data_IF_003000145156
#
_entry.id   IF_003000145156
#
_cell.length_a   1.000
_cell.length_b   1.000
_cell.length_c   1.000
_cell.angle_alpha   90.00
_cell.angle_beta   90.00
_cell.angle_gamma   90.00
#
_symmetry.space_group_name_H-M   'P 1'
#
loop_
_entity.id
_entity.type
_entity.pdbx_description
1 polymer ?
#
# COMPACT_ATOMS: atom_id res chain seq x y z
N UNK A 1 25.27 16.55 -5.14
CA UNK A 1 24.12 16.31 -5.62
C UNK A 1 23.40 14.61 -5.46
N UNK A 2 22.95 14.54 -4.69
CA UNK A 2 21.63 13.16 -4.63
C UNK A 2 20.47 13.05 -6.03
N UNK A 3 20.13 12.05 -6.61
CA UNK A 3 19.44 11.80 -7.49
C UNK A 3 18.55 11.30 -7.54
N UNK A 4 17.10 10.74 -7.65
CA UNK A 4 16.35 9.74 -7.95
C UNK A 4 15.25 10.04 -9.52
N UNK A 5 15.02 9.17 -9.78
CA UNK A 5 14.13 9.42 -11.03
C UNK A 5 12.70 8.32 -10.78
N UNK A 6 11.57 9.02 -11.32
CA UNK A 6 10.70 8.50 -10.60
C UNK A 6 10.38 7.78 -12.63
N UNK A 7 9.78 6.70 -12.64
CA UNK A 7 9.62 5.67 -13.06
C UNK A 7 8.17 5.29 -13.81
N UNK A 8 8.34 5.17 -15.25
CA UNK A 8 6.73 5.32 -16.10
C UNK A 8 6.11 4.00 -15.61
N UNK A 9 5.02 4.01 -14.81
CA UNK A 9 4.09 3.22 -14.57
C UNK A 9 4.16 3.17 -12.87
N UNK A 10 5.16 3.55 -12.55
CA UNK A 10 5.11 3.61 -10.75
C UNK A 10 3.21 4.24 -10.17
N UNK A 11 2.98 4.08 -9.65
CA UNK A 11 1.64 4.75 -8.77
C UNK A 11 2.35 5.78 -7.91
N UNK A 12 1.40 6.51 -7.96
CA UNK A 12 1.80 7.53 -7.05
C UNK A 12 1.98 7.62 -5.53
N UNK A 13 2.23 6.73 -4.76
CA UNK A 13 2.17 6.54 -3.84
C UNK A 13 4.08 6.18 -3.92
N UNK A 14 4.08 5.18 -4.69
CA UNK A 14 5.82 5.13 -4.67
C UNK A 14 6.38 6.09 -5.54
N UNK A 15 5.86 7.06 -6.26
CA UNK A 15 6.83 8.07 -6.70
C UNK A 15 6.90 9.30 -5.36
N UNK A 16 6.04 9.57 -4.72
CA UNK A 16 5.99 10.49 -3.23
C UNK A 16 7.10 9.61 -2.48
N UNK A 17 6.83 8.43 -2.64
CA UNK A 17 8.08 7.55 -1.63
C UNK A 17 9.83 7.51 -1.70
N UNK A 18 10.08 8.14 -3.60
CA UNK A 18 11.22 7.83 -3.99
C UNK A 18 11.34 9.46 -3.71
N UNK A 19 10.52 10.45 -3.81
CA UNK A 19 10.39 11.68 -4.17
C UNK A 19 10.81 12.40 -1.70
N UNK A 20 9.76 11.85 -1.71
CA UNK A 20 10.43 12.25 0.03
C UNK A 20 12.08 11.94 0.84
N UNK A 21 11.66 10.47 0.49
CA UNK A 21 13.20 9.90 0.75
C UNK A 21 14.44 10.57 -0.30
N UNK A 22 14.36 10.99 -0.56
CA UNK A 22 15.87 11.15 -1.49
C UNK A 22 15.96 12.44 -1.57
N UNK A 23 14.76 13.47 -0.87
CA UNK A 23 14.97 15.07 -0.37
C UNK A 23 15.39 14.85 1.32
N UNK A 24 14.47 13.73 1.76
CA UNK A 24 15.34 13.76 3.28
C UNK A 24 16.43 12.96 3.27
N UNK A 25 16.82 12.06 3.20
CA UNK A 25 18.59 11.59 2.94
C UNK A 25 19.27 12.71 2.59
N UNK A 26 19.01 13.53 1.05
CA UNK A 26 20.18 14.70 0.76
C UNK A 26 20.06 16.19 1.91
N UNK A 27 19.17 16.26 2.32
CA UNK A 27 18.56 17.11 3.61
C UNK A 27 20.21 16.87 4.82
N UNK A 28 19.79 15.51 4.88
CA UNK A 28 20.40 14.89 6.08
C UNK A 28 22.12 14.94 6.13
N UNK A 29 22.46 14.61 4.76
CA UNK A 29 23.91 14.48 4.15
C UNK A 29 24.09 16.10 3.75
N UNK A 30 23.42 17.64 3.83
CA UNK A 30 23.96 18.89 3.29
C UNK A 30 24.12 18.70 1.50
N UNK A 31 23.35 17.97 1.03
CA UNK A 31 23.50 17.70 -0.51
C UNK A 31 22.73 18.17 -1.24
N UNK A 32 22.44 18.59 -2.37
CA UNK A 32 21.91 19.35 -3.16
C UNK A 32 20.78 17.94 -3.51
N UNK A 33 20.00 18.35 -4.29
CA UNK A 33 18.88 16.73 -4.91
C UNK A 33 18.10 17.47 -6.27
N UNK A 34 18.23 16.08 -6.57
CA UNK A 34 17.53 16.10 -8.13
C UNK A 34 16.24 15.29 -8.42
N UNK A 35 14.87 15.59 -9.02
CA UNK A 35 14.34 14.55 -8.93
C UNK A 35 14.06 14.35 -10.66
N UNK A 36 14.58 12.89 -11.14
CA UNK A 36 14.57 13.12 -12.81
C UNK A 36 13.13 12.65 -13.18
N UNK A 37 12.54 12.55 -14.30
CA UNK A 37 11.46 11.77 -14.57
C UNK A 37 10.04 12.92 -13.90
N UNK A 38 9.77 13.94 -13.90
CA UNK A 38 9.06 14.85 -13.08
C UNK A 38 8.23 14.95 -14.16
N UNK A 39 8.19 14.40 -15.70
CA UNK A 39 6.90 14.73 -16.20
C UNK A 39 6.46 13.24 -16.37
N UNK A 40 6.98 12.32 -15.80
CA UNK A 40 5.87 11.49 -15.62
C UNK A 40 5.16 11.16 -13.75
N UNK A 41 5.09 11.82 -13.27
CA UNK A 41 4.26 12.28 -11.95
C UNK A 41 3.18 12.21 -11.69
N UNK A 42 2.55 11.65 -11.14
CA UNK A 42 1.26 11.34 -11.04
C UNK A 42 0.40 10.77 -12.49
N UNK A 43 1.06 10.40 -13.44
CA UNK A 43 1.08 9.83 -14.51
C UNK A 43 1.06 7.77 -14.40
N UNK A 44 0.34 7.45 -14.40
CA UNK A 44 0.24 6.05 -14.32
C UNK A 44 -0.72 5.14 -15.23
N UNK A 45 -1.01 4.14 -15.04
CA UNK A 45 -2.10 3.11 -15.71
C UNK A 45 -3.76 3.55 -15.35
N UNK A 46 -3.79 4.52 -14.38
CA UNK A 46 -4.95 4.84 -14.15
C UNK A 46 -5.43 6.23 -14.11
N UNK A 47 -4.33 6.99 -14.43
CA UNK A 47 -4.65 8.46 -14.18
C UNK A 47 -2.90 8.85 -15.23
N UNK A 48 -3.68 10.09 -16.21
CA UNK A 48 -2.97 10.82 -16.88
C UNK A 48 -2.70 12.16 -16.84
N UNK A 49 -3.08 12.90 -15.82
CA UNK A 49 -3.52 14.28 -15.17
C UNK A 49 -2.25 15.01 -14.63
N UNK A 50 -1.41 14.56 -14.62
CA UNK A 50 -0.26 15.07 -14.11
C UNK A 50 -0.43 15.28 -12.08
N UNK A 51 0.40 15.98 -11.62
CA UNK A 51 0.39 16.56 -10.27
C UNK A 51 -0.28 17.85 -10.24
N UNK A 52 -1.30 18.25 -10.24
CA UNK A 52 -2.18 19.63 -10.71
C UNK A 52 -2.43 20.05 -9.13
N UNK A 53 -2.72 19.26 -7.99
CA UNK A 53 -2.76 19.85 -7.37
C UNK A 53 -2.01 19.42 -6.24
N UNK A 54 -0.63 19.39 -5.92
CA UNK A 54 0.27 19.93 -5.45
C UNK A 54 1.79 20.79 -6.07
N UNK A 55 2.11 21.82 -5.66
CA UNK A 55 3.25 22.03 -5.85
C UNK A 55 4.47 21.20 -5.48
N UNK A 56 5.30 20.30 -6.32
CA UNK A 56 6.50 19.29 -5.88
C UNK A 56 7.57 20.01 -6.23
N UNK A 57 8.87 20.29 -5.39
CA UNK A 57 10.05 20.86 -5.90
C UNK A 57 11.12 19.90 -6.10
N UNK A 58 11.18 19.61 -7.39
CA UNK A 58 12.12 18.71 -7.81
C UNK A 58 13.74 18.78 -7.55
N UNK A 59 14.32 19.85 -6.86
CA UNK A 59 15.40 20.37 -6.82
C UNK A 59 16.50 20.94 -8.25
N UNK A 60 17.87 20.66 -8.21
CA UNK A 60 18.21 21.24 -9.30
C UNK A 60 18.28 20.59 -10.43
N UNK A 61 17.88 20.99 -11.82
CA UNK A 61 17.41 19.86 -12.87
C UNK A 61 19.00 19.22 -13.08
N UNK A 62 18.82 17.84 -13.46
CA UNK A 62 20.02 17.13 -13.83
C UNK A 62 20.07 15.91 -14.62
N UNK A 63 20.49 15.38 -15.59
CA UNK A 63 20.23 13.91 -16.54
C UNK A 63 21.25 12.88 -15.67
N UNK A 64 21.09 11.84 -16.06
CA UNK A 64 21.95 10.45 -15.60
C UNK A 64 23.15 10.54 -15.16
N UNK A 65 23.38 10.99 -16.72
CA UNK A 65 24.81 11.71 -17.59
C UNK A 65 25.62 12.19 -16.32
N UNK A 66 25.18 13.31 -14.98
CA UNK A 66 25.48 13.95 -14.04
C UNK A 66 25.85 13.35 -12.83
N UNK A 67 25.41 11.70 -12.77
CA UNK A 67 25.89 11.04 -11.48
C UNK A 67 26.85 10.24 -11.64
N UNK A 68 28.21 10.19 -11.16
CA UNK A 68 28.92 9.00 -10.85
C UNK A 68 28.54 7.83 -10.67
N UNK A 69 27.80 7.53 -9.51
CA UNK A 69 27.07 6.12 -9.75
C UNK A 69 25.66 5.71 -9.57
N UNK A 70 25.28 4.64 -9.29
CA UNK A 70 24.19 4.62 -9.10
C UNK A 70 23.98 3.83 -7.37
N UNK A 71 23.28 3.74 -6.85
CA UNK A 71 23.04 3.47 -5.43
C UNK A 71 21.86 2.08 -5.26
N UNK A 72 21.34 0.94 -5.63
CA UNK A 72 20.04 0.65 -5.34
C UNK A 72 19.96 -0.35 -3.72
N UNK A 73 18.93 0.51 -3.70
CA UNK A 73 18.71 0.09 -2.15
C UNK A 73 19.12 -1.41 -2.09
N UNK A 74 19.08 -1.92 -0.72
CA UNK A 74 19.13 -3.21 -0.20
C UNK A 74 18.08 -4.24 -0.55
N UNK A 75 18.31 -5.26 -1.22
CA UNK A 75 16.81 -6.28 -1.38
C UNK A 75 16.74 -7.29 -0.50
N UNK A 76 16.20 -7.48 0.43
CA UNK A 76 15.68 -9.06 1.01
C UNK A 76 14.76 -10.09 0.35
N UNK A 77 14.75 -10.86 -0.18
CA UNK A 77 13.67 -11.75 -0.68
C UNK A 77 13.36 -12.84 -0.26
N UNK A 78 12.30 -13.32 -0.22
CA UNK A 78 11.84 -14.68 0.31
C UNK A 78 11.15 -15.41 -0.94
N UNK A 79 11.45 -16.31 -1.20
CA UNK A 79 11.24 -17.03 -2.38
C UNK A 79 10.08 -17.91 -1.76
N UNK A 80 8.79 -18.51 -2.25
CA UNK A 80 7.51 -18.86 -1.64
C UNK A 80 6.46 -19.21 -2.62
N UNK A 81 6.06 -20.11 -2.85
CA UNK A 81 5.11 -20.64 -3.43
C UNK A 81 3.53 -20.15 -3.04
N UNK A 82 3.15 -18.76 -2.72
CA UNK A 82 2.45 -17.92 -2.42
C UNK A 82 1.38 -17.25 -3.62
N UNK A 83 2.55 -17.25 -4.85
CA UNK A 83 2.26 -16.91 -5.96
C UNK A 83 3.44 -16.97 -6.99
N UNK A 84 3.00 -17.13 -8.44
CA UNK A 84 4.24 -17.17 -9.26
C UNK A 84 5.32 -16.00 -9.27
N UNK A 85 5.06 -14.88 -9.05
CA UNK A 85 5.56 -13.65 -8.51
C UNK A 85 6.24 -14.22 -7.72
N UNK A 86 6.20 -14.27 -6.89
CA UNK A 86 6.64 -14.82 -5.40
C UNK A 86 8.17 -15.83 -5.86
N UNK A 87 7.73 -16.84 -6.44
CA UNK A 87 8.32 -17.69 -6.75
C UNK A 87 9.47 -17.42 -8.04
N UNK A 88 9.60 -16.44 -8.51
CA UNK A 88 9.93 -15.80 -9.95
C UNK A 88 11.33 -14.85 -9.22
N UNK A 89 10.27 -14.02 -8.55
CA UNK A 89 10.97 -12.52 -8.42
C UNK A 89 11.09 -12.08 -6.75
N UNK A 90 10.73 -13.27 -5.81
CA UNK A 90 10.93 -13.41 -4.51
C UNK A 90 10.16 -11.85 -3.71
N UNK A 91 9.44 -13.08 -2.85
CA UNK A 91 8.44 -11.65 -1.64
C UNK A 91 9.60 -10.79 -1.49
N UNK A 92 9.20 -9.55 -1.92
CA UNK A 92 10.34 -8.08 -0.90
C UNK A 92 9.52 -8.03 0.63
N UNK A 93 11.29 -8.15 0.98
CA UNK A 93 11.01 -7.95 3.13
C UNK A 93 12.21 -7.77 3.30
N UNK A 94 12.43 -6.65 2.87
CA UNK A 94 13.53 -5.56 3.06
C UNK A 94 13.32 -4.90 4.64
N UNK A 95 13.83 -4.38 5.35
CA UNK A 95 13.73 -3.58 6.35
C UNK A 95 14.31 -2.27 6.07
N UNK A 96 15.14 -1.82 6.82
CA UNK A 96 16.56 -0.24 6.37
C UNK A 96 17.43 -0.99 5.92
N UNK A 97 17.72 -0.09 5.34
CA UNK A 97 18.80 -0.29 4.39
C UNK A 97 19.76 1.09 5.38
N UNK A 98 21.18 0.98 5.92
CA UNK A 98 21.66 1.94 6.93
C UNK A 98 22.78 2.38 5.35
N UNK A 99 23.29 1.68 4.52
CA UNK A 99 23.68 2.20 3.59
C UNK A 99 23.31 3.39 3.21
N UNK A 100 21.55 3.33 2.76
CA UNK A 100 21.10 4.19 1.85
C UNK A 100 21.23 5.43 2.42
N UNK A 101 20.79 5.86 3.90
CA UNK A 101 21.05 6.90 4.46
C UNK A 101 22.82 7.78 4.34
N UNK A 102 23.39 7.15 4.09
CA UNK A 102 24.81 7.94 3.82
C UNK A 102 25.35 7.58 2.38
N UNK A 103 24.43 7.94 1.39
CA UNK A 103 25.51 7.95 0.20
C UNK A 103 26.36 8.79 -0.10
N UNK A 104 27.20 8.33 -0.96
CA UNK A 104 28.33 9.60 -1.57
C UNK A 104 28.01 10.66 -2.35
N UNK A 105 28.24 11.92 -2.24
CA UNK A 105 27.69 12.94 -3.41
C UNK A 105 28.33 12.68 -5.10
N UNK A 106 26.80 12.85 -5.58
CA UNK A 106 26.57 12.36 -7.30
C UNK A 106 26.16 11.21 -7.40
N UNK A 107 25.72 10.64 -6.46
CA UNK A 107 25.14 8.83 -6.35
C UNK A 107 23.00 9.58 -6.91
N UNK A 108 23.09 8.30 -7.61
CA UNK A 108 21.49 8.38 -8.41
C UNK A 108 21.08 6.95 -7.06
N UNK A 109 19.82 7.08 -6.50
CA UNK A 109 19.24 6.40 -5.73
C UNK A 109 18.21 5.81 -6.45
N UNK A 110 17.94 4.36 -6.31
CA UNK A 110 16.75 3.15 -7.02
C UNK A 110 16.50 2.26 -5.51
N UNK A 111 15.30 2.44 -5.46
CA UNK A 111 14.83 1.05 -4.35
C UNK A 111 13.21 1.16 -4.17
N UNK A 112 12.93 0.42 -3.02
CA UNK A 112 11.53 0.76 -2.70
C UNK A 112 11.22 1.40 -1.78
N UNK A 113 12.78 2.28 -1.28
CA UNK A 113 12.44 3.53 -0.38
C UNK A 113 11.62 4.00 0.76
N UNK A 114 11.08 2.83 1.25
CA UNK A 114 9.77 3.19 2.05
C UNK A 114 9.90 3.32 3.42
N UNK A 115 11.02 2.82 4.07
CA UNK A 115 11.35 2.93 5.55
C UNK A 115 11.33 3.78 6.31
N UNK A 116 10.31 4.15 7.30
CA UNK A 116 10.20 5.16 7.69
C UNK A 116 11.39 5.92 8.69
N UNK A 117 12.53 5.07 8.76
CA UNK A 117 13.74 5.72 9.24
C UNK A 117 13.96 6.85 7.85
N UNK A 118 13.95 6.84 6.47
CA UNK A 118 14.67 7.72 6.09
C UNK A 118 14.00 9.00 6.25
N UNK A 119 12.62 9.42 6.09
CA UNK A 119 12.12 10.55 6.39
C UNK A 119 11.13 10.75 7.27
N UNK A 120 10.90 10.39 8.50
CA UNK A 120 10.56 10.02 9.69
C UNK A 120 10.77 11.85 10.69
N UNK A 121 11.99 11.98 10.75
CA UNK A 121 12.34 13.03 11.12
C UNK A 121 12.14 14.60 10.96
N UNK A 122 11.74 14.26 9.30
CA UNK A 122 10.87 15.31 8.69
C UNK A 122 9.59 15.76 8.39
N UNK A 123 8.68 14.85 9.29
CA UNK A 123 7.35 14.73 9.28
C UNK A 123 6.97 15.81 9.02
N UNK A 124 6.89 17.25 9.45
CA UNK A 124 6.40 18.54 9.27
C UNK A 124 7.18 19.53 8.30
N UNK A 125 8.39 19.17 7.67
CA UNK A 125 8.59 19.52 5.83
C UNK A 125 8.00 18.89 5.04
N UNK A 126 7.36 17.42 5.56
CA UNK A 126 7.06 16.53 4.10
C UNK A 126 5.57 17.15 4.16
N UNK A 127 4.64 17.87 5.12
CA UNK A 127 3.54 18.13 5.01
C UNK A 127 3.56 19.67 4.13
N UNK A 128 4.63 20.43 4.51
CA UNK A 128 4.76 21.56 3.79
C UNK A 128 4.96 20.98 2.51
N UNK A 129 5.62 20.04 2.34
CA UNK A 129 6.85 19.80 0.37
C UNK A 129 4.88 18.92 0.03
N UNK A 130 4.30 17.98 0.62
CA UNK A 130 3.24 17.57 0.16
C UNK A 130 1.79 18.07 0.64
N UNK A 131 1.99 19.60 0.59
CA UNK A 131 0.91 20.16 0.87
C UNK A 131 -0.10 20.24 -0.24
N UNK A 132 -1.50 19.92 -0.49
CA UNK A 132 -2.79 19.86 -0.85
C UNK A 132 -3.16 21.73 -1.43
N UNK A 133 -3.19 22.06 -2.58
CA UNK A 133 -3.96 23.44 -2.69
C UNK A 133 -4.88 23.43 -2.44
N UNK A 134 -5.18 25.11 -1.30
CA UNK A 134 -6.61 24.63 -0.55
C UNK A 134 -7.78 24.71 -1.87
N UNK A 135 -7.96 24.98 -2.72
CA UNK A 135 -9.03 25.00 -3.55
C UNK A 135 -9.17 23.25 -3.71
N UNK A 136 -8.25 22.02 -3.66
CA UNK A 136 -8.26 20.96 -4.11
C UNK A 136 -8.51 20.53 -2.36
N UNK A 137 -8.41 21.10 -1.40
CA UNK A 137 -8.50 20.29 0.04
C UNK A 137 -9.73 20.35 0.36
N UNK A 138 -10.45 19.03 0.42
CA UNK A 138 -11.52 18.41 0.54
C UNK A 138 -12.14 18.21 2.18
N UNK A 139 -12.32 19.07 2.54
CA UNK A 139 -13.25 18.79 4.39
C UNK A 139 -14.49 18.17 4.57
N UNK A 140 -15.40 17.96 3.41
CA UNK A 140 -16.51 17.47 2.86
C UNK A 140 -16.90 16.26 3.95
N UNK A 141 -15.53 15.11 3.80
CA UNK A 141 -15.61 14.03 4.37
C UNK A 141 -15.33 14.24 5.87
N UNK A 142 -14.12 14.75 6.07
CA UNK A 142 -13.75 15.38 8.23
C UNK A 142 -15.01 15.09 9.18
N UNK A 143 -15.86 13.83 9.02
CA UNK A 143 -16.84 14.09 10.17
C UNK A 143 -16.52 12.96 11.09
N UNK A 144 -16.99 13.06 12.53
CA UNK A 144 -16.67 12.82 13.79
C UNK A 144 -17.17 10.87 13.71
N UNK A 145 -18.05 10.91 12.95
CA UNK A 145 -18.73 9.65 12.67
C UNK A 145 -18.51 9.10 11.94
N UNK A 146 -17.68 8.97 10.55
CA UNK A 146 -17.31 8.72 9.51
C UNK A 146 -16.06 7.80 9.02
N UNK A 147 -16.01 6.54 8.81
CA UNK A 147 -14.60 5.87 8.53
C UNK A 147 -14.82 6.39 7.09
N UNK A 148 -13.33 6.50 6.45
CA UNK A 148 -13.11 6.42 5.02
C UNK A 148 -12.54 5.14 5.18
N UNK A 149 -13.38 3.82 4.26
CA UNK A 149 -12.28 2.94 4.02
C UNK A 149 -11.66 3.14 2.33
N UNK A 150 -10.46 2.98 2.19
CA UNK A 150 -9.80 2.54 0.50
C UNK A 150 -9.46 1.10 0.50
N UNK A 151 -10.28 1.17 -0.68
CA UNK A 151 -10.83 -0.06 -1.58
C UNK A 151 -9.72 0.49 -2.89
N UNK A 152 -8.68 -1.15 -2.51
CA UNK A 152 -7.78 -1.38 -3.76
C UNK A 152 -8.46 -2.70 -4.84
N UNK A 153 -9.12 -2.28 -5.98
CA UNK A 153 -10.20 -3.77 -6.46
C UNK A 153 -9.67 -4.39 -7.89
N UNK A 154 -9.49 -3.85 -8.89
CA UNK A 154 -9.16 -4.05 -10.33
C UNK A 154 -7.70 -4.99 -10.76
N UNK A 155 -6.59 -4.42 -9.77
CA UNK A 155 -5.83 -4.45 -9.97
C UNK A 155 -5.57 -5.78 -9.43
N UNK A 156 -5.33 -5.94 -8.31
CA UNK A 156 -5.42 -7.24 -7.36
C UNK A 156 -6.25 -8.07 -7.39
N UNK A 157 -7.48 -8.55 -8.31
CA UNK A 157 -8.79 -9.09 -8.31
C UNK A 157 -8.14 -10.82 -8.31
N UNK A 158 -7.39 -10.85 -9.51
CA UNK A 158 -6.65 -11.68 -9.37
C UNK A 158 -5.57 -12.37 -8.91
N UNK A 159 -4.78 -11.84 -7.76
CA UNK A 159 -4.16 -12.40 -7.14
C UNK A 159 -4.16 -12.41 -5.54
N UNK A 160 -4.75 -13.74 -5.54
CA UNK A 160 -5.20 -13.95 -3.69
C UNK A 160 -4.36 -13.81 -2.96
N UNK A 161 -3.21 -13.66 -2.73
CA UNK A 161 -2.16 -13.46 -1.87
C UNK A 161 -2.28 -11.85 -1.36
N UNK A 162 -2.53 -10.99 -2.50
CA UNK A 162 -2.30 -9.33 -2.45
C UNK A 162 -3.82 -9.11 -1.71
N UNK A 163 -4.90 -9.16 -2.91
CA UNK A 163 -6.66 -8.95 -2.39
C UNK A 163 -6.85 -9.33 -1.00
N UNK A 164 -7.18 -7.99 -0.79
CA UNK A 164 -7.60 -8.10 1.05
C UNK A 164 -9.15 -8.92 0.73
N UNK A 165 -9.75 -9.99 1.43
CA UNK A 165 -10.65 -10.37 0.85
C UNK A 165 -12.09 -9.70 2.21
N UNK A 166 -13.73 -9.68 1.40
CA UNK A 166 -14.44 -9.59 2.36
C UNK A 166 -14.87 -9.62 3.79
N UNK A 167 -14.12 -10.90 4.17
CA UNK A 167 -13.83 -10.67 5.55
C UNK A 167 -12.87 -9.88 6.56
N UNK A 168 -11.68 -9.37 5.70
CA UNK A 168 -11.01 -7.92 6.30
C UNK A 168 -11.23 -7.05 6.53
N UNK A 169 -12.87 -6.63 5.27
CA UNK A 169 -13.48 -5.01 5.87
C UNK A 169 -14.23 -5.77 6.33
N UNK A 170 -15.20 -6.76 6.72
CA UNK A 170 -16.24 -6.72 7.49
C UNK A 170 -15.29 -6.87 9.40
N UNK A 171 -14.36 -7.59 9.27
CA UNK A 171 -14.40 -7.22 10.90
C UNK A 171 -13.06 -6.44 11.06
N UNK A 172 -12.96 -5.41 9.78
CA UNK A 172 -12.78 -3.71 9.96
C UNK A 172 -13.32 -2.68 10.18
N UNK A 173 -14.71 -2.75 9.94
CA UNK A 173 -15.85 -2.56 10.13
C UNK A 173 -16.41 -2.74 11.61
N UNK A 174 -16.49 -4.21 11.73
CA UNK A 174 -16.72 -4.22 13.39
C UNK A 174 -15.91 -3.97 14.56
N UNK A 175 -14.52 -3.53 13.69
CA UNK A 175 -13.41 -3.22 14.79
C UNK A 175 -13.46 -1.61 15.14
N UNK A 176 -13.94 -0.90 13.95
CA UNK A 176 -14.26 0.67 13.87
C UNK A 176 -15.67 0.58 14.68
N UNK A 177 -16.41 0.06 14.48
CA UNK A 177 -17.43 0.28 15.50
C UNK A 177 -17.55 -0.07 16.93
N UNK A 178 -16.39 -0.42 17.11
CA UNK A 178 -15.66 -0.87 19.03
C UNK A 178 -15.55 0.80 19.31
N UNK A 179 -15.13 1.18 18.38
CA UNK A 179 -14.47 2.51 18.39
C UNK A 179 -15.46 3.73 18.67
N UNK A 180 -16.50 4.04 17.86
CA UNK A 180 -18.01 4.35 18.01
C UNK A 180 -19.05 3.63 17.34
N UNK A 181 -20.31 3.06 17.94
CA UNK A 181 -20.91 2.66 17.64
C UNK A 181 -21.73 3.04 16.76
N UNK A 182 -21.76 4.35 16.52
CA UNK A 182 -22.44 4.91 15.49
C UNK A 182 -21.94 5.52 14.49
N UNK A 183 -20.72 4.61 13.84
CA UNK A 183 -19.63 4.60 13.15
C UNK A 183 -20.41 4.58 11.57
N UNK A 184 -20.17 5.40 10.81
CA UNK A 184 -21.17 5.35 8.78
C UNK A 184 -19.42 5.06 8.31
N UNK A 185 -19.69 4.85 7.44
CA UNK A 185 -18.85 3.93 6.31
C UNK A 185 -19.20 4.51 4.62
N UNK A 186 -17.95 4.71 4.34
CA UNK A 186 -17.78 5.42 3.18
C UNK A 186 -16.75 5.11 2.12
N UNK A 187 -16.69 3.84 1.04
CA UNK A 187 -15.63 3.62 0.20
C UNK A 187 -15.22 4.88 -0.95
N UNK A 188 -13.75 4.60 -0.99
CA UNK A 188 -13.27 5.34 -1.74
C UNK A 188 -12.19 4.26 -2.66
N UNK A 189 -12.47 3.61 -4.18
CA UNK A 189 -12.24 2.82 -4.47
C UNK A 189 -11.44 3.14 -5.96
N UNK A 190 -10.80 2.30 -6.58
CA UNK A 190 -10.73 2.89 -7.98
C UNK A 190 -11.85 1.29 -8.74
N UNK A 191 -12.41 0.97 -8.05
CA UNK A 191 -13.52 0.25 -8.99
C UNK A 191 -14.69 0.37 -7.80
N UNK A 192 -15.38 0.88 -8.16
CA UNK A 192 -16.86 1.31 -7.73
C UNK A 192 -17.96 0.23 -7.65
N UNK A 193 -17.88 -1.08 -8.96
CA UNK A 193 -18.44 -1.87 -9.06
C UNK A 193 -18.60 -3.21 -8.21
N UNK A 194 -16.93 -3.44 -8.30
CA UNK A 194 -16.29 -4.36 -7.19
C UNK A 194 -16.52 -4.27 -5.99
N UNK A 195 -16.31 -2.61 -5.67
CA UNK A 195 -16.85 -2.62 -3.75
C UNK A 195 -17.95 -2.44 -4.01
N UNK A 196 -19.03 -2.23 -4.50
CA UNK A 196 -20.08 -2.99 -4.21
C UNK A 196 -20.46 -4.24 -3.90
N UNK A 197 -20.07 -4.89 -4.99
CA UNK A 197 -20.06 -6.26 -4.73
C UNK A 197 -19.57 -6.84 -3.47
N UNK A 198 -18.53 -6.34 -3.01
CA UNK A 198 -17.43 -6.61 -1.80
C UNK A 198 -18.47 -6.39 -0.97
N UNK A 199 -19.03 -5.36 -0.48
CA UNK A 199 -19.38 -4.37 0.74
C UNK A 199 -20.75 -4.29 0.06
N UNK A 200 -21.89 -4.80 -0.46
CA UNK A 200 -23.22 -3.95 -0.37
C UNK A 200 -23.84 -3.36 0.32
N UNK A 201 -24.13 -2.18 0.11
CA UNK A 201 -24.91 -1.06 0.90
C UNK A 201 -24.01 0.47 1.41
N UNK A 202 -22.91 -0.27 1.66
CA UNK A 202 -21.60 1.02 1.72
C UNK A 202 -21.47 1.65 0.62
N UNK A 203 -21.92 3.30 0.62
CA UNK A 203 -21.58 4.31 -0.21
C UNK A 203 -20.06 4.35 -1.08
N UNK A 204 -20.14 3.97 -2.04
CA UNK A 204 -18.45 3.87 -2.83
C UNK A 204 -18.58 4.97 -4.10
N UNK A 205 -17.55 5.21 -3.87
CA UNK A 205 -16.99 6.69 -4.57
C UNK A 205 -15.70 6.33 -5.38
N UNK A 206 -15.41 6.58 -7.01
CA UNK A 206 -14.24 7.24 -7.41
C UNK A 206 -14.41 8.16 -8.01
N UNK A 207 -13.70 9.77 -7.36
CA UNK A 207 -13.60 11.02 -8.56
C UNK A 207 -12.72 11.29 -8.86
N UNK A 208 -12.09 11.85 -8.62
CA UNK A 208 -11.06 12.58 -9.25
C UNK A 208 -9.66 12.20 -8.01
N UNK A 209 -8.40 12.21 -8.68
CA UNK A 209 -7.29 12.06 -7.86
C UNK A 209 -6.90 12.87 -6.23
N UNK A 210 -7.07 13.99 -6.67
CA UNK A 210 -6.98 15.45 -6.08
C UNK A 210 -8.03 15.11 -4.77
N UNK A 211 -9.06 15.02 -5.69
CA UNK A 211 -10.46 14.76 -4.21
C UNK A 211 -10.14 13.43 -3.43
N UNK A 212 -9.65 12.40 -4.12
CA UNK A 212 -9.77 10.71 -3.58
C UNK A 212 -9.09 11.17 -2.68
N UNK A 213 -7.33 11.77 -2.89
CA UNK A 213 -6.75 11.80 -1.80
C UNK A 213 -6.63 12.45 -0.69
N UNK A 214 -7.63 13.83 -0.81
CA UNK A 214 -7.52 15.00 0.40
C UNK A 214 -8.94 14.34 0.94
N UNK A 215 -9.10 13.55 0.59
CA UNK A 215 -10.24 13.06 1.53
C UNK A 215 -9.54 12.00 2.30
N UNK A 216 -8.96 10.85 1.88
CA UNK A 216 -8.04 10.49 3.01
C UNK A 216 -7.51 11.47 4.02
N UNK A 217 -6.41 12.19 3.05
CA UNK A 217 -5.64 12.99 4.04
C UNK A 217 -6.80 13.69 5.00
N UNK A 218 -7.85 14.11 4.87
CA UNK A 218 -8.38 14.22 6.02
C UNK A 218 -9.55 14.15 7.03
N UNK A 219 -9.45 12.74 6.52
CA UNK A 219 -10.22 11.43 7.11
C UNK A 219 -9.92 11.81 8.79
N UNK A 220 -11.19 11.47 9.39
CA UNK A 220 -10.76 11.03 11.25
C UNK A 220 -10.30 9.56 11.43
N UNK A 221 -10.94 8.93 10.41
CA UNK A 221 -10.70 7.42 10.54
C UNK A 221 -10.95 6.52 9.69
N UNK A 222 -10.08 5.88 9.24
CA UNK A 222 -9.01 5.24 8.36
C UNK A 222 -8.91 3.43 8.19
N UNK A 223 -10.08 2.83 7.61
CA UNK A 223 -9.60 1.67 7.46
C UNK A 223 -8.98 1.27 5.59
N UNK A 224 -7.74 1.28 5.53
CA UNK A 224 -6.86 1.35 4.61
C UNK A 224 -6.83 -0.44 3.92
N UNK A 225 -6.51 -0.08 2.46
CA UNK A 225 -5.81 -1.58 1.62
C UNK A 225 -4.39 -1.70 1.90
N UNK A 226 -3.46 -2.41 1.59
CA UNK A 226 -2.15 -2.90 1.24
C UNK A 226 -1.52 -1.78 -0.24
N UNK A 227 -2.10 -0.51 -0.06
CA UNK A 227 -1.91 0.62 -1.30
C UNK A 227 -0.99 1.32 -0.74
N UNK A 228 0.28 1.94 -1.40
CA UNK A 228 1.00 3.19 -0.99
C UNK A 228 0.71 4.47 -1.02
N UNK A 229 -0.46 3.76 -2.15
CA UNK A 229 -1.90 5.64 -2.43
C UNK A 229 -1.98 5.95 -1.14
N UNK A 230 -2.83 5.47 -0.59
CA UNK A 230 -3.00 6.13 1.17
C UNK A 230 -2.24 6.43 1.92
N UNK A 231 -0.85 6.01 1.53
CA UNK A 231 0.71 6.15 2.94
C UNK A 231 0.73 7.69 3.30
N UNK A 232 0.78 8.55 2.36
CA UNK A 232 1.66 9.93 2.60
C UNK A 232 -0.03 10.81 2.64
N UNK A 233 -0.90 10.26 2.41
CA UNK A 233 -1.91 11.84 2.75
C UNK A 233 -2.56 11.23 4.42
N UNK A 234 -2.36 9.65 4.87
CA UNK A 234 -2.64 9.47 5.98
C UNK A 234 -1.40 10.08 6.85
N UNK A 235 -0.01 9.63 6.50
CA UNK A 235 1.20 10.56 7.04
C UNK A 235 0.97 11.28 7.37
N UNK A 236 0.62 12.68 6.52
CA UNK A 236 0.66 14.12 6.57
C UNK A 236 -0.96 14.44 7.32
N UNK A 237 -1.41 13.91 7.73
CA UNK A 237 -2.99 13.89 8.08
C UNK A 237 -2.94 14.83 9.45
N UNK A 238 -3.55 15.96 9.97
CA UNK A 238 -4.02 16.31 11.11
C UNK A 238 -5.07 15.96 11.61
N UNK A 239 -6.00 15.49 10.72
CA UNK A 239 -7.43 15.04 11.70
C UNK A 239 -7.48 13.64 11.62
N UNK A 240 -6.48 12.65 11.03
CA UNK A 240 -6.75 11.40 11.57
C UNK A 240 -6.75 11.01 13.02
N UNK A 241 -7.21 10.96 13.62
CA UNK A 241 -7.39 9.77 14.89
C UNK A 241 -7.04 8.74 15.19
N UNK A 242 -7.61 7.72 14.11
CA UNK A 242 -7.35 6.11 13.90
C UNK A 242 -7.44 5.51 12.43
N UNK A 243 -6.10 4.66 12.39
CA UNK A 243 -5.88 4.42 11.19
C UNK A 243 -6.07 2.35 11.73
N UNK A 244 -6.64 1.85 10.62
CA UNK A 244 -6.45 0.36 10.51
C UNK A 244 -5.86 0.14 8.95
N UNK A 245 -5.21 -0.98 9.18
CA UNK A 245 -4.65 -1.28 7.53
C UNK A 245 -4.03 -3.12 8.05
N UNK A 246 -4.02 -3.88 7.35
CA UNK A 246 -4.04 -5.02 6.52
C UNK A 246 -2.21 -5.35 7.65
N UNK A 247 -2.42 -6.51 8.53
CA UNK A 247 -1.20 -7.14 8.73
C UNK A 247 -0.76 -7.48 7.83
N UNK A 248 0.53 -7.61 8.16
CA UNK A 248 1.15 -8.24 6.32
C UNK A 248 1.25 -8.09 5.16
N UNK A 249 1.56 -6.38 5.27
CA UNK A 249 1.27 -5.58 4.01
C UNK A 249 1.50 -6.35 2.75
N UNK A 250 0.64 -6.24 1.89
CA UNK A 250 0.47 -7.12 0.53
C UNK A 250 0.44 -8.61 1.01
N UNK A 251 0.59 -9.45 1.75
CA UNK A 251 0.73 -10.73 2.00
C UNK A 251 -0.26 -11.06 3.08
N UNK A 252 -1.36 -10.34 3.58
CA UNK A 252 -2.11 -10.60 4.52
C UNK A 252 -3.15 -11.86 4.49
N UNK A 253 -3.26 -12.01 3.36
CA UNK A 253 -3.91 -13.49 3.29
C UNK A 253 -3.56 -14.30 3.48
N UNK A 254 -1.70 -14.63 3.02
CA UNK A 254 -1.32 -16.01 3.14
C UNK A 254 0.20 -16.26 3.97
N UNK A 255 0.51 -14.79 4.46
CA UNK A 255 1.79 -14.86 5.49
C UNK A 255 1.40 -15.32 7.02
N UNK A 256 2.33 -16.28 7.57
CA UNK A 256 3.00 -16.83 8.24
C UNK A 256 3.59 -15.65 9.93
N UNK A 257 3.51 -15.18 9.03
CA UNK A 257 4.64 -14.19 9.90
C UNK A 257 5.59 -13.05 9.63
N UNK A 258 6.03 -12.99 8.19
CA UNK A 258 6.76 -12.82 7.44
C UNK A 258 5.80 -11.70 7.05
N UNK A 259 6.45 -10.01 6.86
CA UNK A 259 5.90 -9.23 6.08
C UNK A 259 6.62 -8.94 4.78
N UNK A 260 5.25 -8.48 3.59
CA UNK A 260 6.01 -8.56 2.35
C UNK A 260 6.33 -6.79 2.51
N UNK A 261 7.51 -6.65 2.36
CA UNK A 261 8.31 -5.11 3.01
C UNK A 261 8.08 -4.87 4.43
N UNK A 262 8.91 -5.34 5.66
CA UNK A 262 9.12 -4.57 6.81
C UNK A 262 9.01 -3.07 6.93
N UNK A 263 8.99 -2.49 5.62
CA UNK A 263 9.02 -0.96 5.86
C UNK A 263 7.92 -0.30 6.17
N UNK A 264 6.69 -1.20 5.65
CA UNK A 264 5.39 -1.32 5.70
C UNK A 264 4.82 -1.24 7.24
N UNK A 265 5.62 -1.17 7.97
CA UNK A 265 5.30 -1.10 9.58
C UNK A 265 5.28 0.25 9.72
N UNK A 266 4.20 1.34 10.43
CA UNK A 266 4.49 2.50 10.23
C UNK A 266 4.06 2.60 11.39
N UNK A 267 4.90 3.72 12.18
CA UNK A 267 4.09 4.19 13.44
C UNK A 267 2.97 5.18 13.65
N UNK A 268 2.56 4.73 14.99
CA UNK A 268 0.87 5.39 15.15
C UNK A 268 -0.23 4.56 14.40
N UNK A 269 0.32 3.38 13.55
CA UNK A 269 -1.10 2.64 12.64
C UNK A 269 -1.09 1.68 13.77
N UNK A 270 -2.37 1.09 13.60
CA UNK A 270 -2.69 -0.31 13.68
C UNK A 270 -3.19 -1.35 12.65
N UNK A 271 -3.06 -2.62 13.05
CA UNK A 271 -2.63 -4.00 11.99
C UNK A 271 -3.90 -4.67 12.52
N UNK A 272 -4.49 -5.30 11.30
CA UNK A 272 -5.43 -5.75 11.44
C UNK A 272 -4.68 -7.32 10.97
N UNK A 273 -5.36 -8.64 11.66
CA UNK A 273 -4.48 -10.12 11.35
C UNK A 273 -6.01 -10.58 10.22
N UNK A 274 -5.92 -11.93 9.55
CA UNK A 274 -6.94 -12.69 9.06
C UNK A 274 -7.94 -12.96 9.84
N UNK A 275 -7.81 -12.97 11.56
CA UNK A 275 -9.21 -13.54 12.39
C UNK A 275 -9.67 -12.40 12.97
N UNK A 276 -9.03 -11.23 12.60
CA UNK A 276 -9.73 -9.61 12.89
C UNK A 276 -9.22 -9.05 14.13
N UNK A 277 -8.09 -9.65 14.80
CA UNK A 277 -7.37 -9.41 16.02
C UNK A 277 -6.74 -7.82 15.37
N UNK A 278 -6.90 -6.84 16.43
CA UNK A 278 -6.04 -5.41 16.26
C UNK A 278 -4.63 -5.55 17.29
N UNK A 279 -3.36 -5.42 16.54
CA UNK A 279 -2.20 -5.07 17.06
C UNK A 279 -1.92 -3.71 16.49
N UNK A 280 -0.76 -3.06 17.43
CA UNK A 280 -0.30 -2.22 17.49
C UNK A 280 1.12 -2.17 16.14
N UNK A 281 1.56 -0.98 16.05
CA UNK A 281 2.68 -1.19 15.37
C UNK A 281 3.78 -1.92 16.17
N UNK A 282 4.67 -1.27 17.38
CA UNK A 282 5.32 -1.92 18.09
C UNK A 282 5.35 -3.56 18.31
N UNK A 283 3.94 -3.62 18.64
CA UNK A 283 3.60 -5.51 18.64
C UNK A 283 3.95 -6.19 17.26
N UNK A 284 3.53 -5.65 15.85
CA UNK A 284 3.81 -6.08 14.62
C UNK A 284 5.61 -5.86 14.45
N UNK A 285 6.38 -4.74 14.81
CA UNK A 285 7.60 -5.41 14.80
C UNK A 285 8.63 -6.10 15.84
N UNK A 286 7.69 -6.32 17.10
CA UNK A 286 8.35 -7.26 18.11
C UNK A 286 7.75 -9.01 17.51
N UNK A 287 6.83 -8.52 16.92
CA UNK A 287 6.45 -10.52 16.63
C UNK A 287 7.32 -10.77 15.34
N UNK A 288 7.55 -9.58 14.34
CA UNK A 288 8.42 -10.14 13.11
C UNK A 288 10.03 -10.03 13.56
N UNK A 289 10.10 -9.45 14.50
CA UNK A 289 11.60 -9.53 15.14
C UNK A 289 11.95 -11.07 15.62
N UNK A 290 10.91 -11.35 16.50
CA UNK A 290 10.95 -13.01 17.15
C UNK A 290 11.04 -13.87 15.64
N UNK A 291 9.92 -13.91 14.94
CA UNK A 291 10.01 -14.68 13.48
C UNK A 291 10.82 -14.66 12.81
N UNK A 292 11.90 -13.75 12.92
CA UNK A 292 13.00 -13.54 11.89
C UNK A 292 14.41 -14.51 12.70
N UNK A 293 14.20 -14.57 14.13
CA UNK A 293 14.85 -15.21 15.09
C UNK A 293 14.95 -16.84 14.27
N UNK A 294 13.42 -17.25 14.65
CA UNK A 294 13.07 -18.45 14.42
C UNK A 294 12.43 -19.19 12.96
N UNK A 295 12.44 -18.16 11.86
CA UNK A 295 12.03 -18.54 10.95
C UNK A 295 13.01 -19.23 9.62
N UNK A 296 12.88 -20.47 9.17
CA UNK A 296 13.47 -21.23 8.69
C UNK A 296 13.67 -20.44 6.87
N UNK A 297 12.25 -19.44 6.87
CA UNK A 297 12.35 -18.47 5.07
C UNK A 297 13.78 -17.71 5.55
N UNK A 298 13.76 -16.68 6.88
CA UNK A 298 15.08 -15.76 6.97
C UNK A 298 15.82 -16.14 6.99
N UNK A 299 16.27 -18.00 7.54
CA UNK A 299 17.66 -18.56 7.21
C UNK A 299 17.77 -18.84 5.65
N UNK A 300 17.02 -18.67 5.16
CA UNK A 300 17.21 -18.93 3.58
C UNK A 300 16.90 -17.54 2.52
N UNK A 301 17.50 -16.57 3.01
CA UNK A 301 16.70 -15.63 2.07
C UNK A 301 17.71 -15.15 1.53
N UNK A 302 17.25 -14.90 0.40
CA UNK A 302 17.86 -14.50 -1.18
C UNK A 302 17.70 -15.83 -1.76
N UNK A 303 17.81 -16.76 -1.31
CA UNK A 303 17.67 -18.64 -1.95
C UNK A 303 16.99 -18.59 -2.67
N UNK A 304 16.81 -19.09 -4.00
CA UNK A 304 16.00 -19.46 -4.71
C UNK A 304 14.99 -20.90 -4.49
N UNK A 305 14.43 -21.64 -4.38
CA UNK A 305 14.30 -22.51 -4.00
C UNK A 305 14.60 -23.55 -5.71
N UNK A 306 14.82 -24.72 -5.97
CA UNK A 306 15.31 -25.64 -7.18
C UNK A 306 14.82 -27.35 -6.70
N UNK A 307 14.71 -27.65 -7.75
CA UNK A 307 14.21 -29.23 -7.78
C UNK A 307 12.92 -29.65 -7.04
N UNK A 308 12.74 -30.72 -5.94
CA UNK A 308 11.61 -31.24 -5.81
C UNK A 308 10.73 -30.10 -4.58
N UNK A 309 11.78 -29.50 -4.31
CA UNK A 309 10.87 -27.97 -3.27
C UNK A 309 10.78 -26.79 -4.09
N UNK A 310 11.41 -26.54 -5.24
CA UNK A 310 10.22 -25.75 -6.31
C UNK A 310 9.12 -26.36 -7.15
N UNK A 311 9.45 -27.33 -7.07
CA UNK A 311 8.68 -28.41 -7.53
C UNK A 311 6.82 -27.67 -6.32
N UNK A 312 7.05 -28.42 -5.26
CA UNK A 312 5.87 -28.61 -4.07
C UNK A 312 5.42 -27.03 -4.20
N UNK A 313 6.49 -26.23 -4.25
CA UNK A 313 6.11 -24.51 -4.31
C UNK A 313 5.16 -24.03 -5.57
N UNK A 314 5.67 -24.50 -6.62
CA UNK A 314 4.50 -24.17 -7.97
C UNK A 314 3.43 -25.05 -7.47
N UNK A 315 3.11 -26.45 -7.25
CA UNK A 315 1.83 -26.77 -6.86
C UNK A 315 1.02 -25.78 -5.91
N UNK A 316 1.74 -25.21 -4.78
CA UNK A 316 1.21 -24.87 -3.95
C UNK A 316 0.52 -23.50 -4.10
N UNK A 317 1.34 -23.29 -5.28
CA UNK A 317 0.68 -21.71 -5.88
C UNK A 317 -0.31 -21.97 -6.83
N UNK A 318 -0.14 -23.05 -8.00
CA UNK A 318 -1.16 -23.45 -8.58
C UNK A 318 -2.80 -23.70 -7.83
N UNK A 319 -2.35 -24.17 -6.80
CA UNK A 319 -3.74 -24.75 -6.34
C UNK A 319 -3.97 -24.33 -5.59
N UNK A 320 -3.39 -22.49 -5.14
CA UNK A 320 -4.03 -21.40 -4.25
C UNK A 320 -4.59 -20.68 -5.84
N UNK A 321 -4.25 -20.55 -6.88
CA UNK A 321 -4.76 -19.63 -8.00
C UNK A 321 -6.19 -20.28 -8.22
N UNK A 322 -5.63 -21.81 -8.40
CA UNK A 322 -7.17 -22.56 -8.90
C UNK A 322 -7.93 -22.53 -7.78
N UNK A 323 -7.81 -22.42 -6.40
CA UNK A 323 -8.98 -22.28 -5.77
C UNK A 323 -9.67 -21.32 -5.32
N UNK A 324 -9.04 -19.83 -5.44
CA UNK A 324 -9.49 -18.62 -5.55
C UNK A 324 -10.52 -18.15 -6.90
N UNK A 325 -9.76 -18.78 -8.23
CA UNK A 325 -10.64 -18.54 -9.58
C UNK A 325 -12.16 -19.27 -9.17
N UNK A 326 -12.02 -20.96 -8.23
CA UNK A 326 -12.78 -21.88 -8.46
C UNK A 326 -13.77 -20.72 -7.57
N UNK A 327 -14.00 -20.61 -6.15
CA UNK A 327 -14.80 -19.51 -5.23
C UNK A 327 -15.09 -18.18 -6.27
N UNK A 328 -14.54 -17.49 -7.18
CA UNK A 328 -14.95 -16.21 -7.11
C UNK A 328 -15.95 -16.80 -8.36
N UNK A 329 -16.05 -17.79 -9.16
CA UNK A 329 -17.10 -18.41 -10.17
C UNK A 329 -18.01 -18.71 -9.72
N UNK A 330 -18.18 -19.67 -8.26
CA UNK A 330 -18.81 -20.24 -7.26
C UNK A 330 -19.58 -18.58 -7.01
N UNK A 331 -19.33 -18.19 -6.46
CA UNK A 331 -19.65 -16.69 -6.07
C UNK A 331 -20.52 -15.59 -7.06
N UNK A 332 -20.23 -16.16 -7.98
CA UNK A 332 -20.64 -15.29 -9.15
C UNK A 332 -21.96 -15.84 -10.00
N UNK A 333 -21.99 -16.98 -9.65
CA UNK A 333 -23.31 -17.71 -9.96
C UNK A 333 -24.45 -17.91 -8.89
N UNK A 334 -23.58 -17.82 -7.79
CA UNK A 334 -24.95 -17.82 -6.63
C UNK A 334 -25.23 -16.54 -6.76
N UNK A 335 -24.54 -15.42 -7.05
CA UNK A 335 -25.14 -13.84 -6.97
C UNK A 335 -25.64 -14.14 -8.33
N UNK A 336 -25.87 -14.45 -9.17
CA UNK A 336 -26.87 -14.71 -10.40
C UNK A 336 -28.10 -15.55 -9.96
N UNK A 337 -27.77 -16.08 -9.07
CA UNK A 337 -28.99 -17.34 -8.96
C UNK A 337 -29.93 -16.29 -7.94
N UNK A 338 -29.42 -15.97 -7.15
CA UNK A 338 -29.95 -14.66 -6.29
C UNK A 338 -30.67 -13.52 -6.27
N UNK A 339 -30.21 -13.10 -8.02
CA UNK A 339 -31.07 -11.92 -8.66
C UNK A 339 -31.97 -12.39 -9.56
N UNK A 340 -31.87 -13.45 -10.56
CA UNK A 340 -33.25 -14.05 -10.96
C UNK A 340 -34.36 -15.07 -9.57
N UNK A 341 -33.83 -14.94 -8.10
CA UNK A 341 -34.60 -15.36 -7.31
C UNK A 341 -35.69 -14.61 -6.45
N UNK A 342 -34.63 -12.84 -6.54
CA UNK A 342 -35.60 -11.62 -6.44
C UNK A 342 -36.33 -11.39 -7.34
N UNK A 343 -35.65 -10.99 -8.40
CA UNK A 343 -36.33 -10.53 -10.01
C UNK A 343 -37.93 -11.50 -9.80
N UNK A 344 -37.87 -13.09 -9.78
CA UNK A 344 -39.21 -13.42 -9.65
C UNK A 344 -40.08 -13.14 -8.46
N UNK A 345 -39.45 -12.75 -7.21
CA UNK A 345 -40.45 -12.31 -6.07
C UNK A 345 -41.10 -11.03 -6.19
N UNK A 346 -40.53 -10.04 -7.46
CA UNK A 346 -40.61 -9.12 -7.81
C UNK A 346 -42.05 -8.87 -9.08
N UNK A 347 -42.02 -10.29 -9.54
CA UNK A 347 -43.12 -10.21 -10.39
C UNK A 347 -44.89 -10.68 -9.73
N UNK A 348 -44.53 -11.16 -8.46
CA UNK A 348 -45.80 -11.79 -7.81
C UNK A 348 -46.33 -10.09 -6.83
N UNK A 349 -46.08 -9.15 -6.89
CA UNK A 349 -46.96 -8.00 -6.71
C UNK A 349 -48.23 -7.32 -7.46
#
# INVERSE_FOLDING_TARGET
>A
MLGTELLKGQGLGNQLFCYVTTRCIALENQLPYSILGSETVANNMHSSCGMYFMDLDYGMPSAKEDYKQVYNEKEDRIFIGNSRHDLTHGCYVTGVDEKLLHPADYTLLYGNMQAERYYMKYKEDIKQWLKVKDEYDCMEYCRDNLCILHLRCSDYLDCPELYLRKKYWKDGIRNMKKINPDMEFMIITNDVKEAGKILPGIPAYNFDLAKDYSIIKNAKYLLLSNSSFAYFPAFTSETVQYILAPKYWARHNVSKGYWASEQNIYEGWHYQDKQGRVFTWEQCLKELEEYKKKSTLYQKLNVKPEGVVLLGEQVKSRWRYSKHRCLRLMRGIIRKINLVLKGKAGNYK
#
